data_IF_734442036688
#
_entry.id   IF_734442036688
#
_cell.length_a   1.000
_cell.length_b   1.000
_cell.length_c   1.000
_cell.angle_alpha   90.00
_cell.angle_beta   90.00
_cell.angle_gamma   90.00
#
_symmetry.space_group_name_H-M   'P 1'
#
loop_
_entity.id
_entity.type
_entity.pdbx_description
1 polymer ?
#
# COMPACT_ATOMS: atom_id res chain seq x y z
N UNK A 1 31.95 31.85 -29.32
CA UNK A 1 32.25 31.64 -28.33
C UNK A 1 32.62 32.24 -27.33
N UNK A 2 33.51 32.96 -27.62
CA UNK A 2 34.60 33.99 -26.09
C UNK A 2 32.79 35.02 -25.96
N UNK A 3 32.20 35.56 -26.40
CA UNK A 3 31.08 36.33 -25.76
C UNK A 3 30.26 35.16 -24.75
N UNK A 4 29.62 34.37 -24.40
CA UNK A 4 29.47 33.30 -23.73
C UNK A 4 30.10 32.91 -22.48
N UNK A 5 31.08 32.34 -22.83
CA UNK A 5 32.63 31.97 -22.18
C UNK A 5 32.66 33.41 -20.66
N UNK A 6 32.76 34.39 -21.38
CA UNK A 6 33.38 35.81 -20.37
C UNK A 6 31.70 35.97 -20.10
N UNK A 7 30.65 36.11 -20.61
CA UNK A 7 29.23 35.91 -19.73
C UNK A 7 29.30 34.89 -18.33
N UNK A 8 29.44 33.55 -18.63
CA UNK A 8 29.81 32.61 -17.76
C UNK A 8 30.27 32.96 -16.70
N UNK A 9 32.00 33.60 -17.29
CA UNK A 9 32.84 33.69 -16.38
C UNK A 9 32.69 35.16 -14.83
N UNK A 10 31.89 35.72 -15.49
CA UNK A 10 31.84 37.28 -14.54
C UNK A 10 30.89 37.39 -13.68
N UNK A 11 29.65 36.50 -13.62
CA UNK A 11 28.62 36.50 -12.56
C UNK A 11 27.98 34.86 -12.29
N UNK A 12 28.69 35.11 -11.23
CA UNK A 12 28.33 33.76 -10.24
C UNK A 12 26.80 33.56 -10.30
N UNK A 13 26.05 33.96 -10.07
CA UNK A 13 24.52 33.92 -10.13
C UNK A 13 24.07 33.59 -11.09
N UNK A 14 24.37 33.80 -12.19
CA UNK A 14 24.12 33.08 -14.02
C UNK A 14 24.83 31.29 -13.82
N UNK A 15 26.12 31.43 -13.55
CA UNK A 15 26.57 29.95 -13.36
C UNK A 15 25.38 28.66 -12.45
N UNK A 16 25.21 29.64 -11.17
CA UNK A 16 24.61 28.46 -10.46
C UNK A 16 22.79 28.34 -10.88
N UNK A 17 22.52 29.55 -11.78
CA UNK A 17 21.37 29.25 -12.09
C UNK A 17 21.39 28.52 -13.67
N UNK A 18 22.25 28.58 -14.42
CA UNK A 18 22.50 27.43 -15.27
C UNK A 18 22.73 26.23 -14.78
N UNK A 19 23.42 25.54 -13.77
CA UNK A 19 23.27 24.38 -12.83
C UNK A 19 22.34 23.70 -12.65
N UNK A 20 21.15 25.00 -11.84
CA UNK A 20 19.92 24.47 -11.09
C UNK A 20 18.95 23.75 -12.35
N UNK A 21 18.79 24.87 -13.47
CA UNK A 21 18.12 24.12 -14.93
C UNK A 21 18.59 23.16 -15.24
N UNK A 22 19.70 23.04 -15.52
CA UNK A 22 20.49 21.48 -16.10
C UNK A 22 20.06 20.69 -15.08
N UNK A 23 20.23 20.48 -14.08
CA UNK A 23 19.69 19.99 -12.87
C UNK A 23 18.49 19.10 -13.03
N UNK A 24 17.43 20.02 -12.82
CA UNK A 24 16.01 20.27 -13.09
C UNK A 24 15.50 19.20 -14.44
N UNK A 25 16.19 19.86 -15.61
CA UNK A 25 16.00 19.04 -17.31
C UNK A 25 16.57 17.93 -16.80
N UNK A 26 17.31 17.50 -16.10
CA UNK A 26 17.80 16.03 -16.33
C UNK A 26 16.83 15.37 -15.25
N UNK A 27 16.25 15.70 -13.95
CA UNK A 27 15.40 15.24 -13.31
C UNK A 27 13.95 14.86 -13.97
N UNK A 28 13.87 15.97 -14.64
CA UNK A 28 12.66 15.72 -15.58
C UNK A 28 12.45 14.52 -16.25
N UNK A 29 14.18 14.65 -17.42
CA UNK A 29 14.25 13.58 -18.25
C UNK A 29 14.24 12.06 -17.80
N UNK A 30 15.08 12.28 -16.33
CA UNK A 30 15.11 10.63 -15.91
C UNK A 30 13.27 10.12 -15.57
N UNK A 31 12.50 10.83 -14.83
CA UNK A 31 11.56 10.84 -14.30
C UNK A 31 10.61 10.18 -15.12
N UNK A 32 10.61 11.44 -16.25
CA UNK A 32 9.46 10.42 -17.54
C UNK A 32 9.68 9.26 -18.34
N UNK A 33 11.22 9.27 -18.17
CA UNK A 33 12.36 8.01 -18.91
C UNK A 33 11.32 6.47 -18.51
N UNK A 34 10.81 6.53 -17.22
CA UNK A 34 10.04 5.20 -16.79
C UNK A 34 8.54 4.96 -17.71
N UNK A 35 7.83 6.33 -17.15
CA UNK A 35 6.65 6.42 -17.78
C UNK A 35 6.72 5.78 -19.46
N UNK A 36 7.41 6.45 -19.74
CA UNK A 36 6.96 6.89 -21.52
C UNK A 36 8.15 5.68 -21.79
N UNK A 37 8.91 4.76 -21.44
CA UNK A 37 9.45 3.73 -21.54
C UNK A 37 7.98 2.99 -21.68
N UNK A 38 7.46 2.55 -20.59
CA UNK A 38 6.19 1.67 -20.27
C UNK A 38 5.37 1.87 -21.10
N UNK A 39 4.35 2.95 -21.45
CA UNK A 39 3.42 3.50 -22.73
C UNK A 39 4.35 3.19 -23.77
N UNK A 40 5.20 2.94 -24.73
CA UNK A 40 6.14 2.78 -25.41
C UNK A 40 5.91 1.17 -25.93
N UNK A 41 6.61 0.60 -25.01
CA UNK A 41 6.38 -1.16 -24.36
C UNK A 41 4.73 -1.66 -24.31
N UNK A 42 4.23 -0.72 -24.13
CA UNK A 42 2.40 -1.23 -23.65
C UNK A 42 1.61 -0.07 -24.34
N UNK A 43 1.83 0.06 -25.36
CA UNK A 43 1.05 1.49 -26.13
C UNK A 43 -0.47 0.92 -26.20
N UNK A 44 -1.39 -0.22 -25.90
CA UNK A 44 -2.36 -0.58 -25.40
C UNK A 44 -2.56 -0.35 -24.12
N UNK A 45 -3.51 0.66 -23.64
CA UNK A 45 -4.10 1.18 -21.90
C UNK A 45 -4.73 -0.53 -21.53
N UNK A 46 -5.23 -1.19 -22.24
CA UNK A 46 -6.12 -2.03 -21.60
C UNK A 46 -5.47 -3.47 -21.45
N UNK A 47 -4.36 -3.62 -21.87
CA UNK A 47 -3.72 -4.93 -22.06
C UNK A 47 -3.06 -5.15 -20.74
N UNK A 48 -3.22 -4.81 -19.66
CA UNK A 48 -3.39 -5.24 -18.10
C UNK A 48 -4.52 -5.79 -17.87
N UNK A 49 -5.56 -5.36 -18.20
CA UNK A 49 -6.94 -6.11 -17.71
C UNK A 49 -7.64 -7.83 -18.40
N UNK A 50 -6.08 -7.65 -19.59
CA UNK A 50 -6.25 -9.15 -19.74
C UNK A 50 -4.92 -9.73 -19.97
N UNK A 51 -3.66 -9.43 -19.16
CA UNK A 51 -2.51 -10.20 -18.76
C UNK A 51 -1.71 -9.76 -17.39
N UNK A 52 -2.23 -10.64 -16.74
CA UNK A 52 -1.64 -10.21 -15.10
C UNK A 52 -0.34 -9.62 -15.41
N UNK A 53 0.60 -10.48 -16.06
CA UNK A 53 1.84 -10.10 -15.94
C UNK A 53 2.22 -8.66 -15.86
N UNK A 54 1.93 -8.31 -17.22
CA UNK A 54 1.86 -6.93 -17.39
C UNK A 54 1.11 -6.12 -16.71
N UNK A 55 0.42 -6.03 -15.86
CA UNK A 55 -0.63 -5.31 -14.63
C UNK A 55 0.57 -5.72 -13.48
N UNK A 56 1.12 -6.82 -13.20
CA UNK A 56 1.86 -6.78 -12.15
C UNK A 56 3.20 -5.80 -12.53
N UNK A 57 3.67 -5.92 -13.68
CA UNK A 57 4.82 -5.27 -14.04
C UNK A 57 4.70 -3.59 -14.04
N UNK A 58 3.92 -3.54 -14.24
CA UNK A 58 3.52 -1.57 -14.08
C UNK A 58 2.41 -1.51 -12.98
N UNK A 59 2.14 -2.21 -12.12
CA UNK A 59 1.84 -2.24 -10.40
C UNK A 59 2.78 -1.58 -10.01
N UNK A 60 3.82 -2.32 -10.07
CA UNK A 60 4.85 -2.53 -9.30
C UNK A 60 5.70 -1.46 -9.51
N UNK A 61 5.95 -0.97 -10.76
CA UNK A 61 6.46 0.43 -10.88
C UNK A 61 6.29 1.65 -10.12
N UNK A 62 4.53 1.46 -10.06
CA UNK A 62 3.81 2.74 -9.68
C UNK A 62 3.68 2.57 -7.90
N UNK A 63 3.68 1.14 -7.57
CA UNK A 63 3.83 1.58 -6.04
C UNK A 63 5.24 0.92 -5.76
N UNK A 64 6.23 0.53 -5.75
CA UNK A 64 7.61 0.36 -5.34
C UNK A 64 8.61 1.35 -6.03
N UNK A 65 8.18 2.07 -7.48
CA UNK A 65 9.35 2.37 -8.13
C UNK A 65 9.06 4.13 -7.87
N UNK A 66 7.63 4.22 -8.28
CA UNK A 66 7.70 6.16 -8.40
C UNK A 66 6.79 6.95 -7.33
N UNK A 67 5.60 6.25 -6.69
CA UNK A 67 4.93 6.76 -5.59
C UNK A 67 4.86 5.76 -4.65
N UNK A 68 5.46 4.98 -3.72
CA UNK A 68 5.80 4.58 -2.92
C UNK A 68 5.54 4.86 -1.44
N UNK A 69 5.47 5.78 -1.11
CA UNK A 69 5.05 6.45 0.11
C UNK A 69 3.88 6.47 0.30
N UNK A 70 2.86 7.32 -0.92
CA UNK A 70 2.03 7.89 -1.37
C UNK A 70 0.95 6.57 -1.15
N UNK A 71 1.50 5.81 -1.81
CA UNK A 71 0.56 4.43 -2.42
C UNK A 71 0.13 3.49 -0.83
N UNK A 72 1.11 3.58 -0.23
CA UNK A 72 1.37 3.13 1.45
C UNK A 72 0.09 3.67 2.16
N UNK A 73 0.27 5.01 2.26
CA UNK A 73 -0.05 6.02 2.88
C UNK A 73 -1.79 6.04 2.48
N UNK A 74 -1.91 5.94 0.91
CA UNK A 74 -3.25 5.85 0.84
C UNK A 74 -3.81 4.42 0.96
N UNK A 75 -3.11 3.16 0.86
CA UNK A 75 -3.94 1.60 1.15
C UNK A 75 -3.90 1.92 2.76
N UNK A 76 -3.37 2.35 3.72
CA UNK A 76 -3.47 2.30 5.08
C UNK A 76 -4.88 3.54 5.24
N UNK A 77 -5.18 4.47 4.30
CA UNK A 77 -6.44 5.27 4.27
C UNK A 77 -7.04 4.73 4.19
N UNK A 78 -7.42 3.74 3.15
CA UNK A 78 -8.46 3.05 2.87
C UNK A 78 -8.56 1.69 3.71
N UNK A 79 -7.96 1.35 4.24
CA UNK A 79 -8.26 0.54 5.85
C UNK A 79 -8.78 1.21 6.55
N UNK A 80 -8.17 2.64 7.00
CA UNK A 80 -9.45 3.76 8.35
C UNK A 80 -10.39 4.04 7.41
N UNK A 81 -10.52 4.30 6.46
CA UNK A 81 -12.14 4.57 5.92
C UNK A 81 -13.26 3.33 5.85
N UNK A 82 -12.78 1.98 5.90
CA UNK A 82 -13.43 1.17 6.31
C UNK A 82 -14.03 0.76 7.78
N UNK A 83 -13.63 1.80 8.75
CA UNK A 83 -14.05 2.07 9.88
C UNK A 83 -15.12 2.22 9.94
N UNK A 84 -15.62 3.32 9.29
CA UNK A 84 -16.85 4.41 9.11
C UNK A 84 -18.07 3.30 9.19
N UNK A 85 -17.72 1.84 8.65
CA UNK A 85 -18.93 1.22 8.46
C UNK A 85 -19.25 0.15 9.72
N UNK A 86 -20.06 0.42 10.34
CA UNK A 86 -20.63 -0.37 11.31
C UNK A 86 -20.49 -1.47 11.53
N UNK A 87 -20.53 -2.54 10.32
CA UNK A 87 -20.64 -3.90 10.06
C UNK A 87 -19.16 -4.55 10.53
N UNK A 88 -18.21 -3.27 9.67
CA UNK A 88 -16.90 -3.72 9.60
C UNK A 88 -16.51 -3.38 10.99
N UNK A 89 -16.37 -2.31 11.20
CA UNK A 89 -16.16 -1.63 12.91
C UNK A 89 -16.39 -2.87 14.01
N UNK A 90 -17.97 -3.24 14.16
CA UNK A 90 -18.04 -4.12 14.99
C UNK A 90 -16.94 -5.18 15.10
N UNK A 91 -17.16 -5.82 13.78
CA UNK A 91 -15.84 -7.20 13.76
C UNK A 91 -14.21 -6.65 14.08
N UNK A 92 -13.89 -5.95 14.03
CA UNK A 92 -12.92 -5.14 14.19
C UNK A 92 -12.87 -4.50 15.89
N UNK A 93 -13.61 -4.11 16.43
CA UNK A 93 -13.28 -3.90 17.84
C UNK A 93 -14.13 -5.67 18.22
N UNK A 94 -14.51 -6.40 18.16
CA UNK A 94 -15.01 -7.56 18.90
C UNK A 94 -13.68 -8.01 18.63
N UNK A 95 -12.29 -8.23 17.81
CA UNK A 95 -11.00 -9.17 17.78
C UNK A 95 -10.21 -8.36 18.55
N UNK A 96 -10.29 -7.26 19.73
CA UNK A 96 -9.79 -6.91 20.66
C UNK A 96 -7.98 -6.64 20.40
N UNK A 97 -7.93 -6.77 18.81
CA UNK A 97 -6.20 -6.56 18.49
C UNK A 97 -5.85 -4.98 17.74
N UNK A 98 -7.25 -4.26 17.80
CA UNK A 98 -6.62 -2.59 17.76
C UNK A 98 -6.49 -2.21 19.52
N UNK A 99 -7.32 -2.68 20.43
CA UNK A 99 -7.05 -2.36 21.90
C UNK A 99 -5.84 -2.70 22.55
N UNK A 100 -5.10 -4.19 21.99
CA UNK A 100 -4.16 -4.19 22.78
C UNK A 100 -3.14 -4.71 22.03
N UNK A 101 -3.23 -5.03 20.72
CA UNK A 101 -1.98 -5.45 19.79
C UNK A 101 -1.93 -4.03 18.59
N UNK A 102 -2.27 -2.93 18.26
CA UNK A 102 -2.49 -2.29 17.00
C UNK A 102 -1.53 -2.33 16.45
N UNK A 103 -0.24 -2.37 16.99
CA UNK A 103 1.09 -1.93 15.93
C UNK A 103 1.02 -3.52 15.46
N UNK A 104 1.19 -4.18 16.07
CA UNK A 104 0.82 -5.90 15.26
C UNK A 104 -0.07 -6.07 14.70
N UNK A 105 -1.08 -5.70 14.73
CA UNK A 105 -2.25 -5.90 13.45
C UNK A 105 -2.12 -5.30 12.61
N UNK A 106 -1.55 -4.01 12.72
CA UNK A 106 -1.39 -3.26 11.41
C UNK A 106 -0.29 -3.89 10.69
N UNK A 107 0.70 -3.97 11.39
CA UNK A 107 2.20 -4.87 10.99
C UNK A 107 1.86 -6.40 10.11
N UNK A 108 1.02 -6.27 10.40
CA UNK A 108 0.56 -8.17 10.05
C UNK A 108 -0.47 -8.42 8.81
N UNK A 109 -1.19 -7.19 8.83
CA UNK A 109 -2.01 -6.96 7.67
C UNK A 109 -1.28 -6.29 6.37
N UNK A 110 -0.27 -4.69 7.03
CA UNK A 110 0.90 -4.61 5.93
C UNK A 110 1.66 -5.81 5.02
N UNK A 111 2.08 -6.79 5.98
CA UNK A 111 2.94 -7.37 5.83
C UNK A 111 2.51 -8.82 4.92
N UNK A 112 1.18 -9.46 5.10
CA UNK A 112 0.07 -9.81 4.41
C UNK A 112 -0.42 -9.82 2.98
N UNK A 113 -0.37 -8.50 2.88
CA UNK A 113 -1.04 -7.64 1.53
C UNK A 113 0.47 -7.32 0.66
N UNK A 114 1.52 -7.10 1.47
CA UNK A 114 2.81 -6.80 0.76
C UNK A 114 3.58 -8.52 0.30
N UNK A 115 3.17 -9.87 0.73
CA UNK A 115 3.83 -10.88 0.22
C UNK A 115 2.47 -11.40 -0.88
N UNK A 116 1.40 -10.69 -0.64
CA UNK A 116 0.54 -10.57 -2.03
C UNK A 116 1.63 -10.36 -3.11
N UNK A 117 1.59 -8.75 -2.96
CA UNK A 117 1.53 -7.48 -3.93
C UNK A 117 3.24 -7.61 -4.52
N UNK A 118 3.81 -7.77 -3.31
CA UNK A 118 5.14 -7.57 -3.83
C UNK A 118 5.83 -8.47 -4.78
N UNK A 119 5.73 -9.73 -4.84
CA UNK A 119 6.42 -11.08 -6.01
C UNK A 119 7.29 -9.96 -6.58
N UNK A 120 6.22 -9.51 -8.13
CA UNK A 120 7.21 -9.27 -9.36
C UNK A 120 8.28 -7.83 -8.50
N UNK A 121 7.83 -7.02 -7.76
CA UNK A 121 8.95 -6.03 -7.71
C UNK A 121 10.25 -6.53 -6.69
N UNK A 122 10.10 -7.65 -5.69
CA UNK A 122 10.78 -8.69 -4.82
C UNK A 122 11.56 -9.01 -5.75
N UNK A 123 10.87 -9.74 -7.02
CA UNK A 123 11.85 -10.65 -7.86
C UNK A 123 13.24 -9.76 -8.59
N UNK A 124 12.69 -8.17 -9.74
CA UNK A 124 12.97 -7.21 -9.92
C UNK A 124 14.10 -6.97 -9.34
N UNK A 125 13.88 -6.00 -7.78
CA UNK A 125 15.04 -6.46 -6.92
C UNK A 125 16.02 -6.94 -6.88
N UNK A 126 15.65 -7.94 -6.65
CA UNK A 126 16.61 -9.19 -6.41
C UNK A 126 17.51 -9.18 -7.61
N UNK A 127 17.12 -9.53 -8.98
CA UNK A 127 17.70 -9.47 -10.13
C UNK A 127 18.51 -8.19 -10.30
N UNK A 128 18.63 -7.14 -9.93
CA UNK A 128 18.84 -5.79 -9.79
C UNK A 128 20.13 -5.80 -9.31
N UNK A 129 20.13 -6.14 -7.67
CA UNK A 129 21.11 -6.42 -6.92
C UNK A 129 22.15 -7.69 -6.77
N UNK A 130 21.36 -8.87 -7.23
CA UNK A 130 22.16 -10.06 -7.68
C UNK A 130 23.01 -10.43 -8.91
N UNK A 131 22.22 -9.47 -9.90
CA UNK A 131 22.44 -9.62 -11.59
C UNK A 131 22.32 -10.86 -12.34
N UNK A 132 21.19 -11.78 -11.47
CA UNK A 132 20.62 -12.96 -12.22
C UNK A 132 19.45 -13.71 -11.82
N UNK A 133 18.61 -14.09 -12.76
CA UNK A 133 17.68 -14.96 -12.19
C UNK A 133 17.92 -15.57 -11.43
N UNK A 134 17.19 -16.19 -10.17
CA UNK A 134 17.17 -17.40 -9.26
C UNK A 134 15.77 -17.84 -9.81
N UNK A 135 15.73 -18.90 -10.51
CA UNK A 135 14.14 -19.71 -10.27
C UNK A 135 13.79 -20.25 -9.59
N UNK A 136 14.92 -21.19 -8.35
CA UNK A 136 13.97 -21.35 -6.87
C UNK A 136 13.32 -20.43 -6.71
N UNK A 137 14.04 -18.93 -6.06
CA UNK A 137 13.11 -17.86 -5.69
C UNK A 137 12.02 -17.30 -6.39
N UNK A 138 12.28 -17.28 -7.31
CA UNK A 138 10.85 -17.08 -8.06
C UNK A 138 9.55 -17.92 -7.87
N UNK A 139 10.02 -19.26 -7.83
CA UNK A 139 9.18 -20.50 -7.14
C UNK A 139 8.67 -20.09 -6.13
N UNK A 140 9.75 -20.00 -5.23
CA UNK A 140 9.45 -19.33 -3.58
C UNK A 140 8.63 -17.95 -3.42
N UNK A 141 9.04 -16.86 -4.36
CA UNK A 141 7.97 -15.79 -4.40
C UNK A 141 6.73 -16.01 -4.36
N UNK A 142 6.25 -17.61 -5.44
CA UNK A 142 4.94 -17.13 -6.05
C UNK A 142 4.58 -18.78 -4.78
N UNK A 143 4.96 -19.68 -3.99
CA UNK A 143 4.53 -20.17 -2.73
C UNK A 143 4.16 -19.12 -1.54
N UNK A 144 5.09 -18.54 -1.27
CA UNK A 144 4.64 -16.86 -0.32
C UNK A 144 3.18 -16.77 -1.11
N UNK A 145 3.05 -15.79 -2.43
CA UNK A 145 1.93 -15.80 -2.25
C UNK A 145 0.89 -16.51 -2.29
N UNK A 146 0.57 -18.05 -2.41
CA UNK A 146 -0.03 -18.48 -2.44
C UNK A 146 -0.44 -18.92 -0.77
N UNK A 147 0.64 -18.97 0.13
CA UNK A 147 0.52 -18.99 1.54
C UNK A 147 -0.05 -18.11 2.37
N UNK A 148 0.53 -16.54 1.46
CA UNK A 148 -0.52 -15.72 2.31
C UNK A 148 -2.09 -15.40 1.70
N UNK A 149 -2.24 -15.57 1.07
CA UNK A 149 -4.00 -16.22 0.46
C UNK A 149 -4.54 -16.80 1.14
N UNK A 150 -4.01 -17.98 1.04
CA UNK A 150 -4.55 -18.81 2.31
C UNK A 150 -4.67 -18.54 3.77
N UNK A 151 -3.57 -17.94 4.01
CA UNK A 151 -3.63 -17.16 5.73
C UNK A 151 -4.69 -16.11 5.54
N UNK A 152 -4.88 -15.46 4.90
CA UNK A 152 -5.81 -14.53 4.72
C UNK A 152 -6.90 -14.76 5.01
N UNK A 153 -7.76 -15.93 3.51
CA UNK A 153 -8.71 -16.12 3.95
C UNK A 153 -8.93 -17.17 5.39
N UNK A 154 -8.01 -18.01 5.71
CA UNK A 154 -8.46 -18.75 6.82
C UNK A 154 -8.79 -17.83 7.79
N UNK A 155 -8.13 -16.32 8.14
CA UNK A 155 -8.32 -15.62 9.14
C UNK A 155 -9.53 -15.56 9.27
N UNK A 156 -9.76 -14.45 7.86
CA UNK A 156 -11.01 -13.80 7.53
C UNK A 156 -12.18 -15.17 7.71
N UNK A 157 -12.12 -15.91 7.24
CA UNK A 157 -13.37 -16.95 7.42
C UNK A 157 -13.56 -17.53 8.66
N UNK A 158 -12.89 -17.03 9.72
CA UNK A 158 -13.63 -17.21 11.34
C UNK A 158 -14.30 -15.56 11.74
N UNK A 159 -15.00 -14.87 11.17
CA UNK A 159 -15.73 -13.97 11.07
C UNK A 159 -16.92 -13.58 9.65
N UNK A 160 -18.07 -13.33 10.55
CA UNK A 160 -18.90 -13.41 9.42
C UNK A 160 -19.21 -12.48 8.99
N UNK A 161 -18.16 -12.10 7.98
CA UNK A 161 -18.02 -10.73 7.26
C UNK A 161 -18.85 -10.90 5.78
N UNK A 162 -19.54 -10.12 5.29
CA UNK A 162 -20.51 -9.50 4.44
C UNK A 162 -20.16 -9.63 3.16
N UNK A 163 -20.13 -10.02 2.23
CA UNK A 163 -20.02 -9.97 1.07
C UNK A 163 -19.92 -8.49 0.48
N UNK A 164 -20.49 -8.08 0.51
CA UNK A 164 -20.56 -6.22 0.21
C UNK A 164 -19.62 -5.40 1.08
N UNK A 165 -19.01 -5.81 2.27
CA UNK A 165 -17.77 -5.43 3.20
C UNK A 165 -16.36 -5.67 2.77
N UNK A 166 -16.81 -7.09 1.77
CA UNK A 166 -15.49 -7.33 1.40
C UNK A 166 -14.75 -6.23 0.31
N UNK A 167 -15.88 -6.66 -0.65
CA UNK A 167 -16.13 -5.34 -2.08
C UNK A 167 -16.04 -4.45 -1.53
N UNK A 168 -16.78 -3.48 -0.51
CA UNK A 168 -15.92 -2.27 -0.25
C UNK A 168 -14.75 -2.16 -0.02
N UNK A 169 -13.51 -2.85 0.66
CA UNK A 169 -12.43 -2.58 0.96
C UNK A 169 -12.03 -2.82 0.10
N UNK A 170 -12.01 -4.22 -0.85
CA UNK A 170 -11.46 -4.24 -1.78
C UNK A 170 -11.57 -2.84 -3.22
N UNK A 171 -12.93 -2.49 -3.33
CA UNK A 171 -12.97 -1.29 -3.69
C UNK A 171 -12.04 -0.06 -3.45
N UNK A 172 -12.17 0.60 -2.36
CA UNK A 172 -10.86 1.54 -1.84
C UNK A 172 -9.87 1.40 -2.11
N UNK A 173 -9.32 -0.29 -2.06
CA UNK A 173 -7.66 -0.12 -2.70
C UNK A 173 -6.99 -0.17 -4.00
N UNK A 174 -8.11 -0.26 -4.26
CA UNK A 174 -8.01 0.90 -5.79
C UNK A 174 -8.27 2.22 -6.46
N UNK A 175 -9.48 2.60 -5.40
CA UNK A 175 -10.10 4.43 -5.60
C UNK A 175 -9.16 5.44 -4.57
N UNK A 176 -8.71 4.49 -3.47
CA UNK A 176 -8.09 5.57 -2.78
C UNK A 176 -6.58 5.98 -3.28
N UNK A 177 -5.60 5.27 -3.44
CA UNK A 177 -4.62 4.65 -4.10
C UNK A 177 -4.70 5.94 -5.40
N UNK A 178 -5.30 5.96 -6.24
CA UNK A 178 -5.97 6.55 -7.49
C UNK A 178 -6.30 8.01 -7.00
N UNK A 179 -6.91 8.09 -6.16
CA UNK A 179 -7.32 9.76 -5.47
C UNK A 179 -5.98 10.30 -5.12
N UNK A 180 -5.43 9.53 -4.32
CA UNK A 180 -4.40 10.45 -3.64
C UNK A 180 -3.09 10.43 -4.38
N UNK A 181 -2.83 10.16 -4.99
CA UNK A 181 -1.45 10.09 -6.27
C UNK A 181 -2.37 11.27 -6.97
N UNK A 182 -3.44 11.47 -7.68
CA UNK A 182 -4.11 12.23 -8.43
C UNK A 182 -3.72 13.49 -7.89
N UNK A 183 -4.12 13.64 -6.22
CA UNK A 183 -3.76 14.96 -5.59
C UNK A 183 -2.97 15.42 -5.13
N UNK A 184 -1.65 14.51 -4.67
CA UNK A 184 -1.15 14.96 -3.75
C UNK A 184 0.40 14.40 -4.10
N UNK A 185 0.51 13.54 -5.37
CA UNK A 185 1.95 13.23 -6.17
C UNK A 185 1.87 14.41 -7.11
N UNK A 186 3.54 14.14 -7.69
CA UNK A 186 4.01 14.84 -8.83
C UNK A 186 3.52 14.51 -10.12
N UNK A 187 2.62 13.60 -10.45
CA UNK A 187 1.84 13.48 -11.14
C UNK A 187 0.47 12.81 -11.43
N UNK A 188 -0.33 12.85 -12.52
CA UNK A 188 -1.26 11.28 -12.01
C UNK A 188 -1.07 10.25 -12.71
N UNK A 189 -1.84 8.91 -12.26
CA UNK A 189 -1.96 7.81 -13.02
C UNK A 189 -2.02 8.33 -14.47
N UNK A 190 -1.54 7.11 -15.25
CA UNK A 190 -2.01 7.03 -16.54
C UNK A 190 -3.03 5.98 -16.89
N UNK A 191 -3.89 5.92 -17.99
CA UNK A 191 -4.77 4.74 -18.43
C UNK A 191 -4.07 3.30 -17.97
N UNK A 192 -2.84 3.63 -18.35
CA UNK A 192 -2.51 1.99 -18.69
C UNK A 192 -1.97 1.51 -17.37
N UNK A 193 -1.51 2.50 -16.22
CA UNK A 193 -1.01 2.46 -14.39
C UNK A 193 -2.60 1.87 -13.93
N UNK A 194 -3.21 2.99 -14.33
CA UNK A 194 -5.04 2.58 -13.79
C UNK A 194 -5.60 0.93 -13.62
N UNK A 195 -5.17 -0.02 -15.47
CA UNK A 195 -6.07 -0.45 -15.70
C UNK A 195 -5.04 -1.71 -14.90
N UNK A 196 -3.79 -1.31 -14.67
CA UNK A 196 -3.00 -1.95 -14.11
C UNK A 196 -3.04 -2.29 -12.33
N UNK A 197 -3.47 -1.36 -11.63
CA UNK A 197 -4.05 -1.62 -10.47
C UNK A 197 -5.53 -2.24 -10.13
N UNK A 198 -6.19 -2.25 -11.40
CA UNK A 198 -7.83 -2.90 -11.22
C UNK A 198 -7.72 -4.01 -12.10
N UNK A 199 -6.77 -4.28 -12.40
CA UNK A 199 -6.55 -6.01 -12.76
C UNK A 199 -5.96 -5.98 -11.74
N UNK A 200 -4.95 -6.13 -10.85
CA UNK A 200 -3.93 -6.71 -9.99
C UNK A 200 -5.36 -6.83 -8.74
N UNK A 201 -5.78 -5.80 -7.83
CA UNK A 201 -6.44 -5.93 -7.23
C UNK A 201 -8.30 -6.65 -7.64
N UNK A 202 -8.34 -6.70 -8.72
CA UNK A 202 -9.82 -7.45 -9.39
C UNK A 202 -9.28 -9.09 -8.87
N UNK A 203 -7.82 -9.48 -9.42
CA UNK A 203 -7.19 -10.71 -9.03
C UNK A 203 -7.23 -11.08 -7.88
N UNK A 204 -6.70 -10.21 -7.15
CA UNK A 204 -6.61 -10.27 -5.18
C UNK A 204 -8.29 -10.91 -5.10
N UNK A 205 -9.26 -10.26 -5.32
CA UNK A 205 -10.94 -9.98 -4.90
C UNK A 205 -10.79 -11.37 -4.73
N UNK A 206 -10.78 -11.94 -6.81
CA UNK A 206 -11.12 -13.28 -6.56
C UNK A 206 -10.96 -14.05 -5.95
N UNK A 207 -9.20 -14.42 -6.14
CA UNK A 207 -8.66 -15.37 -5.09
C UNK A 207 -9.24 -15.49 -3.74
N UNK A 208 -9.69 -14.21 -2.79
CA UNK A 208 -10.70 -14.11 -1.98
C UNK A 208 -11.79 -14.76 -1.47
N UNK A 209 -12.18 -14.91 -3.00
CA UNK A 209 -13.48 -15.17 -2.91
C UNK A 209 -14.62 -14.12 -3.09
N UNK A 210 -14.22 -13.10 -3.33
CA UNK A 210 -15.08 -11.90 -3.37
C UNK A 210 -16.05 -11.75 -4.75
N UNK A 211 -17.36 -11.48 -4.49
CA UNK A 211 -18.53 -11.92 -5.87
C UNK A 211 -18.83 -10.66 -6.05
N UNK A 212 -19.24 -10.44 -7.50
CA UNK A 212 -19.85 -9.36 -8.37
C UNK A 212 -18.98 -8.33 -8.35
N UNK A 213 -17.65 -8.50 -8.28
CA UNK A 213 -16.86 -7.45 -8.55
C UNK A 213 -16.44 -6.38 -9.81
N UNK A 214 -17.13 -5.49 -9.73
CA UNK A 214 -17.38 -4.81 -11.20
C UNK A 214 -16.13 -4.65 -12.00
N UNK A 215 -16.56 -4.82 -13.56
CA UNK A 215 -15.56 -5.03 -14.14
C UNK A 215 -14.78 -3.30 -14.59
N UNK A 216 -15.84 -2.69 -14.99
CA UNK A 216 -14.89 -1.26 -14.77
C UNK A 216 -14.59 -0.35 -13.73
N UNK A 217 -13.84 0.69 -13.50
CA UNK A 217 -13.42 1.50 -12.98
C UNK A 217 -14.56 2.30 -12.83
N UNK A 218 -15.57 3.03 -13.54
CA UNK A 218 -16.52 3.59 -13.58
C UNK A 218 -18.01 3.24 -12.87
N UNK A 219 -18.35 1.88 -13.04
CA UNK A 219 -18.88 0.90 -12.31
C UNK A 219 -18.21 0.94 -10.44
N UNK A 220 -17.22 0.59 -10.51
CA UNK A 220 -16.56 0.07 -8.98
C UNK A 220 -16.81 1.48 -8.35
N UNK A 221 -16.19 2.71 -8.95
CA UNK A 221 -16.52 3.93 -8.38
C UNK A 221 -18.09 4.08 -7.83
N UNK A 222 -19.08 4.34 -9.03
CA UNK A 222 -20.18 4.50 -8.27
C UNK A 222 -20.96 3.59 -7.29
N UNK A 223 -20.49 2.00 -7.37
CA UNK A 223 -20.92 0.76 -6.55
C UNK A 223 -20.00 1.47 -5.37
N UNK A 224 -19.29 1.55 -5.04
CA UNK A 224 -18.54 2.28 -3.50
C UNK A 224 -18.96 3.68 -3.27
N UNK A 225 -19.53 4.33 -3.70
CA UNK A 225 -19.84 5.43 -3.62
C UNK A 225 -20.90 5.59 -2.90
N UNK A 226 -22.19 4.56 -3.55
CA UNK A 226 -23.83 4.51 -2.97
C UNK A 226 -23.56 3.63 -1.96
N UNK A 227 -22.62 2.56 -1.69
CA UNK A 227 -22.49 1.87 -0.52
C UNK A 227 -21.81 2.33 0.38
N UNK A 228 -21.03 3.56 0.39
CA UNK A 228 -20.62 4.51 1.62
C UNK A 228 -21.59 5.44 2.14
N UNK A 229 -22.18 6.14 1.29
CA UNK A 229 -23.46 6.74 1.22
C UNK A 229 -24.14 6.17 2.31
N UNK A 230 -24.94 4.55 1.75
CA UNK A 230 -25.96 3.86 2.44
C UNK A 230 -25.54 3.65 3.78
N UNK A 231 -23.78 2.81 3.86
CA UNK A 231 -23.26 2.19 4.65
C UNK A 231 -22.41 3.23 5.92
N UNK A 232 -21.98 4.55 5.46
CA UNK A 232 -21.35 5.09 6.94
C UNK A 232 -22.13 5.78 7.46
N UNK A 233 -21.81 5.20 8.77
CA UNK A 233 -22.62 6.17 10.08
C UNK A 233 -21.98 5.59 11.41
N UNK A 234 -22.34 7.03 11.74
CA UNK A 234 -21.65 6.96 13.55
C UNK A 234 -22.00 5.35 14.06
N UNK A 235 -20.68 5.04 14.76
CA UNK A 235 -21.13 3.81 15.80
C UNK A 235 -20.16 4.27 16.70
N UNK A 236 -20.06 3.69 18.15
CA UNK A 236 -19.13 4.03 19.00
C UNK A 236 -17.66 2.37 18.59
N UNK A 237 -18.08 1.71 18.19
CA UNK A 237 -17.10 0.71 17.33
C UNK A 237 -15.98 1.49 16.56
N UNK A 238 -16.76 2.75 15.33
CA UNK A 238 -15.67 2.84 14.68
C UNK A 238 -14.94 4.35 15.47
N UNK A 239 -15.46 4.88 16.10
CA UNK A 239 -14.47 5.51 17.24
C UNK A 239 -13.52 5.15 17.93
N UNK A 240 -14.25 3.59 18.20
CA UNK A 240 -12.75 3.41 19.22
C UNK A 240 -11.84 2.69 18.76
N UNK A 241 -12.25 2.09 17.56
CA UNK A 241 -10.88 1.84 16.46
C UNK A 241 -10.16 2.53 15.71
N UNK A 242 -11.12 3.23 15.12
CA UNK A 242 -10.55 4.52 14.75
C UNK A 242 -9.31 5.71 15.50
N UNK A 243 -9.61 5.88 16.92
CA UNK A 243 -8.94 6.34 17.73
C UNK A 243 -7.81 5.51 18.16
N UNK A 244 -7.13 4.21 18.22
CA UNK A 244 -6.75 3.25 18.57
C UNK A 244 -5.53 3.21 16.98
N UNK A 245 -5.91 3.59 15.93
CA UNK A 245 -5.61 3.54 14.92
C UNK A 245 -4.65 5.46 14.49
N UNK A 246 -5.05 6.25 14.97
CA UNK A 246 -4.84 7.74 14.93
C UNK A 246 -3.52 7.31 16.17
N UNK A 247 -3.66 7.06 17.10
CA UNK A 247 -2.82 7.02 18.29
C UNK A 247 -1.18 6.38 17.78
N UNK A 248 -1.49 4.86 17.53
CA UNK A 248 -1.07 4.17 16.44
C UNK A 248 0.10 5.14 15.44
N UNK A 249 -0.41 5.77 14.56
CA UNK A 249 -0.13 6.68 13.31
C UNK A 249 0.71 7.93 14.31
N UNK A 250 0.14 8.37 15.58
CA UNK A 250 0.98 9.38 16.56
C UNK A 250 1.98 9.23 17.48
N UNK A 251 2.21 7.63 17.79
CA UNK A 251 3.38 6.88 18.03
C UNK A 251 4.83 7.21 17.54
N UNK A 252 4.85 7.59 16.12
CA UNK A 252 5.85 8.20 15.56
C UNK A 252 6.12 9.30 15.26
N UNK A 253 5.64 10.25 16.16
CA UNK A 253 5.83 11.86 17.07
C UNK A 253 6.23 11.79 18.56
N UNK A 254 6.83 12.67 18.49
CA UNK A 254 6.59 12.83 20.14
C UNK A 254 5.38 13.37 21.07
N UNK A 255 4.93 13.14 22.03
CA UNK A 255 3.60 12.99 22.91
C UNK A 255 3.25 14.65 22.64
N UNK A 256 4.28 15.90 23.08
CA UNK A 256 3.31 16.85 22.66
C UNK A 256 2.96 17.34 21.31
N UNK A 257 3.47 16.63 20.05
CA UNK A 257 2.95 17.04 18.89
C UNK A 257 1.55 16.60 18.69
N UNK A 258 0.90 15.87 19.55
CA UNK A 258 -0.32 14.50 19.17
C UNK A 258 -1.90 15.04 18.97
N UNK A 259 -1.90 16.28 19.62
CA UNK A 259 -2.94 17.43 19.62
C UNK A 259 -3.15 17.68 18.14
N UNK A 260 -1.72 18.22 17.74
CA UNK A 260 -2.10 18.72 16.07
C UNK A 260 -2.17 17.65 15.26
N UNK A 261 -1.39 16.31 15.82
CA UNK A 261 -1.41 15.38 14.72
C UNK A 261 -2.76 15.24 14.58
N UNK A 262 -3.84 15.06 15.89
CA UNK A 262 -5.18 14.57 15.31
C UNK A 262 -6.08 15.40 14.66
N UNK A 263 -5.81 16.96 15.03
CA UNK A 263 -5.94 17.82 13.78
C UNK A 263 -5.38 17.57 12.47
N UNK A 264 -4.40 17.15 12.54
CA UNK A 264 -3.85 16.85 10.70
C UNK A 264 -4.48 15.77 10.41
N UNK A 265 -4.96 14.66 10.70
CA UNK A 265 -6.04 13.33 10.28
C UNK A 265 -7.49 14.04 10.04
N UNK A 266 -7.82 14.70 10.86
CA UNK A 266 -9.09 15.28 10.39
C UNK A 266 -9.26 16.01 9.04
N UNK A 267 -7.94 16.69 9.27
CA UNK A 267 -7.96 17.60 7.89
C UNK A 267 -8.33 16.59 6.63
N UNK A 268 -7.40 15.54 6.57
CA UNK A 268 -7.56 14.54 5.37
C UNK A 268 -9.07 13.55 5.48
N UNK A 269 -9.77 13.69 6.75
CA UNK A 269 -11.26 13.26 6.27
C UNK A 269 -11.88 14.01 6.06
N UNK A 270 -13.45 13.31 4.66
CA UNK A 270 -14.47 14.34 4.51
C UNK A 270 -15.24 14.19 5.63
N UNK A 271 -15.98 15.23 5.25
CA UNK A 271 -17.05 15.78 6.63
C UNK A 271 -17.65 14.37 6.69
N UNK A 272 -18.23 13.48 6.22
CA UNK A 272 -19.04 12.11 6.10
C UNK A 272 -18.11 11.18 7.19
N UNK A 273 -16.94 11.32 6.97
CA UNK A 273 -15.96 10.09 7.43
C UNK A 273 -15.89 10.63 8.92
N UNK A 274 -15.73 11.91 9.00
CA UNK A 274 -15.50 12.75 10.39
C UNK A 274 -16.62 12.62 11.41
N UNK A 275 -18.11 12.44 10.58
CA UNK A 275 -19.52 12.51 11.16
C UNK A 275 -19.16 10.61 11.79
N UNK A 276 -18.99 10.09 10.49
CA UNK A 276 -19.41 8.34 11.08
C UNK A 276 -18.03 7.91 11.89
N UNK A 277 -16.85 9.00 12.44
CA UNK A 277 -16.08 9.04 13.70
C UNK A 277 -16.34 9.65 14.41
N UNK A 278 -17.27 10.38 15.05
CA UNK A 278 -17.47 11.18 15.76
C UNK A 278 -16.39 12.58 16.16
N UNK A 279 -15.33 12.55 14.86
CA UNK A 279 -14.31 13.51 14.90
C UNK A 279 -14.69 14.83 14.42
N UNK A 280 -13.99 15.86 14.99
CA UNK A 280 -14.47 17.78 14.73
C UNK A 280 -13.38 17.89 13.53
N UNK A 281 -14.05 18.45 12.90
CA UNK A 281 -13.33 19.53 11.61
C UNK A 281 -12.27 20.19 12.49
N UNK A 282 -10.84 19.87 11.39
CA UNK A 282 -9.54 20.68 11.70
C UNK A 282 -10.24 22.41 11.17
N UNK A 283 -9.82 22.66 11.90
CA UNK A 283 -9.42 24.22 11.31
C UNK A 283 -8.78 24.44 9.76
N UNK A 284 -9.40 25.46 9.58
CA UNK A 284 -9.27 25.73 7.88
C UNK A 284 -7.59 25.88 7.49
N UNK A 285 -6.91 26.31 8.42
CA UNK A 285 -5.49 26.95 8.31
C UNK A 285 -4.65 25.26 8.85
N UNK A 286 -4.98 24.78 9.09
CA UNK A 286 -4.44 23.21 9.62
C UNK A 286 -4.73 22.30 8.35
N UNK A 287 -5.96 22.38 7.93
CA UNK A 287 -6.00 22.01 6.40
C UNK A 287 -5.60 22.21 5.26
N UNK A 288 -5.51 23.76 5.15
CA UNK A 288 -4.60 24.72 4.15
C UNK A 288 -2.74 23.92 4.32
N UNK A 289 -2.26 23.95 6.00
CA UNK A 289 -1.29 23.36 5.77
C UNK A 289 -0.79 22.12 5.57
N UNK A 290 -1.74 21.49 5.92
CA UNK A 290 -1.52 19.89 5.30
C UNK A 290 -1.84 19.50 4.04
N UNK A 291 -2.63 20.52 3.18
CA UNK A 291 -2.65 20.12 1.83
C UNK A 291 -1.56 20.95 1.11
N UNK A 292 -1.05 21.55 1.29
CA UNK A 292 0.11 23.00 1.32
C UNK A 292 1.55 22.53 1.44
N UNK A 293 1.66 21.27 2.21
CA UNK A 293 3.25 20.15 2.51
C UNK A 293 2.83 19.18 1.42
N UNK A 294 1.90 18.55 1.40
CA UNK A 294 1.70 17.10 0.30
C UNK A 294 1.98 17.88 -0.95
N UNK A 295 1.53 18.95 -1.70
CA UNK A 295 1.64 19.37 -2.89
C UNK A 295 2.92 20.12 -2.94
N UNK A 296 3.75 20.89 -1.59
CA UNK A 296 5.21 21.59 -1.74
C UNK A 296 6.02 19.83 -1.64
N UNK A 297 5.61 19.05 -1.15
CA UNK A 297 6.57 17.47 -1.81
C UNK A 297 6.46 17.06 -2.80
N UNK A 298 4.95 17.16 -3.54
CA UNK A 298 5.22 16.59 -5.24
C UNK A 298 5.98 17.84 -5.80
N UNK A 299 5.80 19.21 -5.47
CA UNK A 299 6.59 19.94 -6.49
C UNK A 299 7.91 19.60 -6.45
N UNK A 300 8.79 19.30 -4.98
CA UNK A 300 9.70 19.43 -4.79
C UNK A 300 10.04 17.58 -5.64
N UNK A 301 9.95 16.58 -4.97
CA UNK A 301 10.03 15.61 -5.77
C UNK A 301 9.83 16.02 -7.81
N UNK A 302 8.77 16.27 -8.28
CA UNK A 302 8.67 16.85 -9.30
C UNK A 302 9.88 17.65 -10.01
N UNK A 303 11.02 18.55 -9.54
CA UNK A 303 11.54 19.05 -9.59
C UNK A 303 13.20 18.79 -9.23
N UNK A 304 13.54 18.67 -7.83
CA UNK A 304 14.75 18.22 -7.73
C UNK A 304 15.20 16.93 -7.28
N UNK A 305 14.29 15.90 -6.99
CA UNK A 305 14.39 14.47 -6.26
C UNK A 305 14.75 13.48 -8.07
N UNK A 306 15.98 12.78 -7.84
CA UNK A 306 16.05 11.69 -9.21
C UNK A 306 15.13 10.58 -8.81
N UNK A 307 14.60 10.29 -9.90
CA UNK A 307 13.57 8.86 -9.99
C UNK A 307 14.71 7.63 -9.21
N UNK A 308 13.90 6.92 -8.51
CA UNK A 308 14.14 5.42 -7.29
C UNK A 308 15.32 4.70 -8.83
N UNK A 309 16.18 4.01 -8.28
CA UNK A 309 16.68 3.18 -9.28
C UNK A 309 16.35 1.52 -8.40
N UNK A 310 16.07 1.54 -7.19
CA UNK A 310 15.81 0.29 -6.89
C UNK A 310 14.29 -0.13 -6.70
N UNK A 311 13.55 -1.09 -7.04
CA UNK A 311 12.08 -1.24 -6.37
C UNK A 311 12.14 -0.91 -4.82
N UNK A 312 11.42 -0.15 -3.53
CA UNK A 312 11.18 -0.22 -2.24
C UNK A 312 10.30 -1.40 -2.01
N UNK A 313 10.82 -2.19 -1.85
CA UNK A 313 10.47 -3.43 -1.08
C UNK A 313 10.74 -3.95 0.40
N UNK A 314 9.54 -4.03 0.96
CA UNK A 314 9.61 -4.62 2.65
C UNK A 314 9.99 -5.65 2.96
N UNK A 315 9.48 -6.56 2.19
CA UNK A 315 9.01 -8.40 2.09
C UNK A 315 10.73 -8.62 1.77
N UNK A 316 11.29 -9.70 2.82
CA UNK A 316 12.48 -9.87 2.83
C UNK A 316 12.84 -10.93 1.19
N UNK A 317 14.09 -10.69 0.58
CA UNK A 317 14.17 -10.91 -0.95
C UNK A 317 14.68 -12.48 -0.90
N UNK A 318 15.22 -13.36 0.17
CA UNK A 318 15.44 -14.24 0.51
C UNK A 318 15.42 -14.64 2.07
N UNK A 319 14.78 -15.89 2.53
CA UNK A 319 15.01 -16.57 4.28
C UNK A 319 16.48 -16.01 4.46
N UNK A 320 16.08 -15.95 6.06
CA UNK A 320 17.18 -16.12 6.78
C UNK A 320 18.08 -17.51 6.95
N UNK A 321 18.52 -18.14 8.07
CA UNK A 321 19.74 -19.17 7.70
C UNK A 321 18.67 -19.99 8.61
N UNK A 322 17.43 -19.45 9.11
CA UNK A 322 16.35 -20.53 9.74
C UNK A 322 15.31 -20.49 9.34
N UNK A 323 15.31 -19.98 7.82
CA UNK A 323 14.21 -20.39 7.07
C UNK A 323 13.06 -18.75 6.97
N UNK A 324 13.50 -18.40 7.94
CA UNK A 324 12.41 -16.87 8.39
C UNK A 324 12.94 -15.29 7.69
N UNK A 325 11.97 -14.71 7.21
CA UNK A 325 12.21 -13.48 6.19
C UNK A 325 12.16 -12.12 7.28
N UNK A 326 13.20 -11.17 7.14
CA UNK A 326 12.94 -10.68 7.57
C UNK A 326 12.93 -9.46 7.03
N UNK A 327 12.19 -8.69 7.33
CA UNK A 327 12.11 -7.38 7.15
C UNK A 327 12.93 -6.66 6.59
N UNK A 328 12.90 -5.60 5.84
CA UNK A 328 14.22 -4.75 5.02
C UNK A 328 14.18 -3.40 5.63
N UNK A 329 12.94 -2.97 6.08
CA UNK A 329 12.22 -1.44 6.99
C UNK A 329 11.18 -1.75 7.98
N UNK A 330 11.05 -1.54 9.09
CA UNK A 330 10.17 -1.12 9.89
C UNK A 330 9.55 0.28 9.69
N UNK A 331 8.40 0.62 10.11
CA UNK A 331 7.48 1.98 9.68
C UNK A 331 6.95 1.81 10.94
N UNK A 332 6.85 0.99 12.12
CA UNK A 332 6.88 1.39 13.50
C UNK A 332 8.15 0.74 14.17
N UNK A 333 7.78 0.49 15.52
CA UNK A 333 8.55 -0.36 16.17
C UNK A 333 8.78 -2.13 15.77
N UNK A 334 9.93 -2.81 15.74
CA UNK A 334 10.03 -4.19 15.20
C UNK A 334 8.82 -5.26 15.98
N UNK A 335 7.70 -5.40 15.14
CA UNK A 335 6.52 -6.75 15.19
C UNK A 335 7.91 -8.22 14.98
N UNK A 336 8.88 -8.19 13.93
CA UNK A 336 9.30 -9.73 14.11
C UNK A 336 10.71 -9.04 13.59
N UNK A 337 11.40 -8.59 14.68
CA UNK A 337 12.87 -8.78 14.86
C UNK A 337 13.69 -9.82 14.56
N UNK A 338 13.67 -10.91 14.31
CA UNK A 338 13.87 -12.10 14.08
C UNK A 338 13.54 -12.65 12.71
N UNK A 339 12.62 -12.06 12.04
CA UNK A 339 11.71 -12.42 10.76
C UNK A 339 10.23 -13.13 11.00
N UNK A 340 9.91 -13.66 9.57
CA UNK A 340 8.42 -14.03 10.45
C UNK A 340 8.27 -15.33 8.99
N UNK A 341 7.44 -16.08 9.42
CA UNK A 341 6.83 -17.49 8.80
C UNK A 341 5.40 -16.61 7.98
N UNK A 342 5.54 -16.85 6.88
CA UNK A 342 3.94 -15.90 6.23
C UNK A 342 3.05 -16.82 7.06
N UNK A 343 2.94 -18.03 6.96
CA UNK A 343 2.12 -19.40 7.42
C UNK A 343 1.59 -18.49 8.89
N UNK A 344 2.11 -17.91 9.76
CA UNK A 344 2.08 -17.23 11.14
C UNK A 344 1.66 -15.91 11.08
N UNK A 345 1.71 -15.80 9.90
CA UNK A 345 1.16 -13.79 10.42
C UNK A 345 -0.56 -13.82 10.41
N UNK A 346 -0.57 -12.42 11.62
CA UNK A 346 -1.51 -12.34 12.39
C UNK A 346 -2.03 -12.91 13.48
N UNK A 347 -3.32 -12.59 14.00
CA UNK A 347 -3.19 -12.79 15.65
C UNK A 347 -2.54 -13.92 16.25
N UNK A 348 -2.43 -13.84 17.47
CA UNK A 348 -1.38 -15.09 18.06
C UNK A 348 -2.00 -15.87 18.07
N UNK A 349 -3.67 -15.70 18.73
CA UNK A 349 -4.56 -17.03 19.00
C UNK A 349 -4.77 -17.87 17.31
N UNK A 350 -4.13 -17.35 16.76
CA UNK A 350 -4.02 -18.32 15.07
C UNK A 350 -2.47 -18.57 14.61
N UNK A 351 -1.68 -18.22 15.08
CA UNK A 351 -0.23 -18.98 15.14
C UNK A 351 -0.69 -20.73 14.77
N UNK A 352 0.31 -21.36 14.08
CA UNK A 352 0.27 -22.32 13.77
C UNK A 352 -0.88 -23.09 13.13
N UNK A 353 -1.96 -22.52 12.73
CA UNK A 353 -3.68 -22.89 12.66
C UNK A 353 -3.51 -21.95 11.44
N UNK A 354 -3.02 -22.04 10.51
CA UNK A 354 -3.12 -21.78 8.60
C UNK A 354 -2.83 -23.14 7.87
N UNK A 355 -4.09 -23.29 7.45
CA UNK A 355 -4.45 -24.71 6.76
C UNK A 355 -2.92 -25.22 5.84
N UNK A 356 -2.18 -24.32 5.46
CA UNK A 356 -1.06 -24.71 4.90
C UNK A 356 0.20 -24.09 5.28
N UNK A 357 1.48 -24.51 4.89
CA UNK A 357 2.45 -24.53 5.47
C UNK A 357 3.70 -24.84 4.72
N UNK A 358 4.56 -24.16 4.74
CA UNK A 358 5.85 -23.83 3.37
C UNK A 358 6.44 -25.05 3.72
N UNK A 359 7.08 -25.27 2.67
CA UNK A 359 8.07 -27.02 2.44
C UNK A 359 8.98 -26.53 1.24
N UNK A 360 10.09 -26.57 1.53
CA UNK A 360 10.91 -26.64 0.13
C UNK A 360 10.73 -27.39 -0.77
N UNK A 361 10.28 -28.04 -0.95
CA UNK A 361 9.20 -28.66 -1.52
C UNK A 361 8.19 -28.63 -2.65
N UNK A 362 7.53 -27.08 -2.16
CA UNK A 362 6.35 -26.81 -2.62
C UNK A 362 5.34 -26.32 -1.08
N UNK A 363 3.83 -26.04 -1.51
CA UNK A 363 2.66 -25.87 -0.38
C UNK A 363 2.20 -26.96 0.32
N UNK A 364 2.41 -27.81 1.32
CA UNK A 364 1.85 -29.25 2.06
C UNK A 364 0.95 -28.37 3.16
N UNK A 365 -0.90 -29.37 3.18
CA UNK A 365 -1.66 -29.20 3.92
C UNK A 365 -0.64 -29.35 5.09
N UNK A 366 -1.36 -28.75 5.89
CA UNK A 366 -0.97 -28.80 7.56
C UNK A 366 -1.57 -30.09 7.98
N UNK A 367 -0.97 -31.29 8.78
CA UNK A 367 -2.13 -32.66 9.38
C UNK A 367 -2.85 -31.75 10.34
N UNK A 368 -4.50 -32.06 10.45
CA UNK A 368 -4.79 -31.48 11.32
C UNK A 368 -4.57 -32.51 12.52
N UNK A 369 -4.46 -31.51 13.87
CA UNK A 369 -4.24 -32.24 14.97
C UNK A 369 -5.72 -32.58 15.60
N UNK A 370 -6.25 -32.84 15.03
CA UNK A 370 -8.26 -33.56 15.22
C UNK A 370 -8.33 -34.46 14.65
N UNK A 371 -7.33 -35.50 15.39
CA UNK A 371 -7.37 -36.88 14.72
C UNK A 371 -6.84 -37.89 16.12
N UNK A 372 -7.37 -37.10 17.24
CA UNK A 372 -7.14 -37.63 18.61
C UNK A 372 -8.48 -36.93 19.97
N UNK A 373 -9.21 -37.90 19.35
CA UNK A 373 -10.00 -38.26 20.96
C UNK A 373 -11.47 -38.92 20.32
N UNK A 374 -11.18 -40.20 20.98
CA UNK A 374 -12.77 -41.31 20.40
C UNK A 374 -13.35 -41.67 21.67
#
# INVERSE_FOLDING_TARGET
>A
MDTITNILSAHSGVKYGIAVLAYMALVRHLRYKRINGLLKKYPDPTLPLRDLEVAREISGAVSELEFPFLNVVSLEFALFKTYAIPSISKILAATKEFTNNCLKRADDTAVVLLEINECYSRNQRRIMTEGKVDEKEVQNDTIRQEIAYERLNFIHGQYNIKQEDYLYTLALFILEPESFIGRFEWRPLTELELNSLLAVWIYNGKRMGIKNIPETKAELTAWSEEYERTHSRYAKTNREVADATIDLLLSLAPSFTHGFGRMAVSALLTPMLREAFDLPPAPKAVTAMVYGTLWARAAFIKYFMLPRRLPLVRTAARANKDGLYVLTYHKYKPVYPDGYRVEDLGPEKFIGKCPVSFHPSGITPRASETAKEV
#
